data_IF_809684223752
#
_entry.id   IF_809684223752
#
_cell.length_a   1.000
_cell.length_b   1.000
_cell.length_c   1.000
_cell.angle_alpha   90.00
_cell.angle_beta   90.00
_cell.angle_gamma   90.00
#
_symmetry.space_group_name_H-M   'P 1'
#
loop_
_entity.id
_entity.type
_entity.pdbx_description
1 polymer ?
#
# COMPACT_ATOMS: atom_id res chain seq x y z
N UNK A 1 -11.36 -21.23 4.98
CA UNK A 1 -12.40 -20.26 5.21
C UNK A 1 -13.95 -19.88 4.61
N UNK A 2 -13.49 -19.61 2.77
CA UNK A 2 -14.34 -19.64 1.90
C UNK A 2 -15.32 -20.64 1.72
N UNK A 3 -15.12 -21.97 1.56
CA UNK A 3 -15.86 -23.04 1.82
C UNK A 3 -17.06 -23.28 3.01
N UNK A 4 -16.74 -22.07 3.97
CA UNK A 4 -17.32 -22.23 5.53
C UNK A 4 -18.38 -20.95 5.25
N UNK A 5 -18.11 -20.34 4.68
CA UNK A 5 -18.80 -18.93 4.58
C UNK A 5 -20.52 -19.41 3.61
N UNK A 6 -19.72 -20.14 2.67
CA UNK A 6 -20.82 -20.66 1.79
C UNK A 6 -21.52 -21.67 1.87
N UNK A 7 -20.91 -22.32 3.03
CA UNK A 7 -21.87 -23.53 3.71
C UNK A 7 -22.96 -23.30 5.03
N UNK A 8 -22.59 -22.23 5.16
CA UNK A 8 -23.26 -21.95 6.90
C UNK A 8 -24.25 -20.79 5.87
N UNK A 9 -24.05 -20.50 4.73
CA UNK A 9 -24.85 -19.19 4.01
C UNK A 9 -26.19 -20.12 3.51
N UNK A 10 -25.65 -20.90 3.21
CA UNK A 10 -26.67 -22.21 2.26
C UNK A 10 -27.10 -23.01 2.76
N UNK A 11 -26.82 -23.31 4.43
CA UNK A 11 -27.51 -23.92 5.34
C UNK A 11 -28.67 -22.76 5.39
N UNK A 12 -28.43 -21.78 5.98
CA UNK A 12 -29.30 -20.95 6.60
C UNK A 12 -30.42 -20.91 5.41
N UNK A 13 -30.00 -20.74 4.61
CA UNK A 13 -31.09 -20.27 2.98
C UNK A 13 -31.86 -22.10 2.52
N UNK A 14 -31.47 -23.44 3.17
CA UNK A 14 -32.51 -24.36 3.15
C UNK A 14 -33.06 -24.45 4.11
N UNK A 15 -32.74 -23.94 5.21
CA UNK A 15 -33.34 -23.90 6.97
C UNK A 15 -34.52 -22.60 6.35
N UNK A 16 -34.18 -21.58 6.52
CA UNK A 16 -35.58 -20.97 5.28
C UNK A 16 -36.55 -21.43 4.50
N UNK A 17 -35.98 -22.08 3.89
CA UNK A 17 -36.94 -22.80 2.65
C UNK A 17 -37.84 -24.25 3.48
N UNK A 18 -37.39 -25.02 4.23
CA UNK A 18 -38.32 -25.76 4.64
C UNK A 18 -38.88 -25.11 6.17
N UNK A 19 -38.50 -24.39 6.55
CA UNK A 19 -39.20 -23.12 7.42
C UNK A 19 -40.95 -22.68 6.57
N UNK A 20 -40.53 -22.06 5.79
CA UNK A 20 -41.67 -21.54 4.82
C UNK A 20 -42.55 -22.63 4.54
N UNK A 21 -42.34 -23.97 4.11
CA UNK A 21 -42.69 -25.27 3.38
C UNK A 21 -43.63 -25.59 4.16
N UNK A 22 -42.88 -25.84 5.37
CA UNK A 22 -43.45 -26.77 6.72
C UNK A 22 -44.38 -25.45 7.35
N UNK A 23 -44.37 -23.93 7.58
CA UNK A 23 -45.57 -23.27 7.77
C UNK A 23 -46.66 -22.99 6.73
N UNK A 24 -46.60 -23.15 5.54
CA UNK A 24 -47.44 -23.44 4.53
C UNK A 24 -48.39 -24.13 4.89
N UNK A 25 -47.80 -25.47 4.36
CA UNK A 25 -48.42 -26.64 4.81
C UNK A 25 -49.13 -26.88 5.73
N UNK A 26 -48.91 -26.57 6.63
CA UNK A 26 -49.50 -26.59 8.66
C UNK A 26 -50.73 -25.51 8.10
N UNK A 27 -50.49 -24.30 7.59
CA UNK A 27 -51.43 -23.12 7.97
C UNK A 27 -52.71 -23.82 6.92
N UNK A 28 -52.51 -24.93 5.73
CA UNK A 28 -53.41 -24.76 5.03
C UNK A 28 -54.41 -26.33 5.50
N UNK A 29 -53.59 -27.21 5.85
CA UNK A 29 -54.16 -28.43 6.75
C UNK A 29 -54.93 -27.69 8.23
N UNK A 30 -54.42 -26.73 8.71
CA UNK A 30 -55.46 -26.24 9.93
C UNK A 30 -56.45 -25.19 9.68
N UNK A 31 -56.36 -24.61 8.48
CA UNK A 31 -57.34 -23.11 7.98
C UNK A 31 -56.80 -22.29 8.54
N UNK A 32 -55.63 -22.61 9.31
CA UNK A 32 -55.40 -21.21 9.84
C UNK A 32 -54.54 -19.44 9.31
N UNK A 33 -55.38 -18.98 8.87
CA UNK A 33 -55.03 -17.49 8.11
C UNK A 33 -53.82 -17.47 8.88
N UNK A 34 -53.63 -17.12 10.26
CA UNK A 34 -52.75 -16.36 10.70
C UNK A 34 -51.53 -17.20 10.27
N UNK A 35 -51.40 -18.67 10.32
CA UNK A 35 -50.01 -19.77 10.11
C UNK A 35 -50.18 -19.50 8.65
N UNK A 36 -50.52 -18.92 7.73
CA UNK A 36 -50.48 -18.84 6.30
C UNK A 36 -49.98 -17.29 6.30
N UNK A 37 -49.90 -16.49 7.14
CA UNK A 37 -49.45 -15.14 7.03
C UNK A 37 -48.14 -15.44 7.25
N UNK A 38 -47.73 -16.24 8.37
CA UNK A 38 -46.66 -16.45 8.77
C UNK A 38 -46.08 -17.07 7.93
N UNK A 39 -46.53 -17.98 7.12
CA UNK A 39 -45.82 -18.69 5.98
C UNK A 39 -45.10 -17.77 4.81
N UNK A 40 -46.11 -17.02 4.71
CA UNK A 40 -45.70 -15.85 3.72
C UNK A 40 -44.48 -14.62 4.34
N UNK A 41 -44.61 -14.88 5.66
CA UNK A 41 -43.10 -14.04 6.28
C UNK A 41 -42.03 -14.74 5.64
N UNK A 42 -42.29 -16.07 6.13
CA UNK A 42 -41.13 -17.32 6.16
C UNK A 42 -40.74 -16.92 4.94
N UNK A 43 -41.40 -16.94 3.74
CA UNK A 43 -41.00 -17.23 2.14
C UNK A 43 -40.09 -15.92 1.82
N UNK A 44 -40.61 -14.65 2.58
CA UNK A 44 -39.65 -13.45 2.27
C UNK A 44 -38.58 -13.61 2.56
N UNK A 45 -38.57 -14.28 3.90
CA UNK A 45 -36.91 -14.59 4.52
C UNK A 45 -35.71 -15.74 3.57
N UNK A 46 -36.68 -16.68 3.29
CA UNK A 46 -36.21 -17.74 2.11
C UNK A 46 -35.34 -16.72 0.81
N UNK A 47 -36.25 -15.58 0.53
CA UNK A 47 -35.58 -15.05 -0.43
C UNK A 47 -34.42 -14.00 -0.38
N UNK A 48 -34.89 -13.55 1.06
CA UNK A 48 -33.57 -12.42 1.66
C UNK A 48 -32.31 -13.39 1.93
N UNK A 49 -32.73 -14.97 2.35
CA UNK A 49 -31.65 -15.75 2.55
C UNK A 49 -30.69 -16.44 1.22
N UNK A 50 -31.62 -16.43 -0.21
CA UNK A 50 -30.90 -16.71 -1.12
C UNK A 50 -30.01 -15.79 -1.93
N UNK A 51 -30.49 -14.41 -1.38
CA UNK A 51 -29.65 -12.91 -2.03
C UNK A 51 -28.52 -13.47 -1.66
N UNK A 52 -28.28 -13.33 -0.14
CA UNK A 52 -27.17 -13.08 0.77
C UNK A 52 -26.05 -14.76 0.47
N UNK A 53 -26.60 -15.96 0.07
CA UNK A 53 -26.10 -17.01 -0.51
C UNK A 53 -25.27 -16.66 -1.91
N UNK A 54 -26.17 -15.98 -2.62
CA UNK A 54 -25.87 -15.61 -4.24
C UNK A 54 -24.92 -14.46 -3.83
N UNK A 55 -24.76 -13.54 -2.93
CA UNK A 55 -24.03 -12.44 -2.75
C UNK A 55 -22.71 -13.38 -2.39
N UNK A 56 -22.64 -13.96 -1.38
CA UNK A 56 -21.49 -14.68 -0.72
C UNK A 56 -20.94 -15.54 -1.66
N UNK A 57 -21.27 -16.28 -2.54
CA UNK A 57 -21.07 -17.05 -3.93
C UNK A 57 -19.82 -16.19 -4.65
N UNK A 58 -21.02 -14.97 -4.74
CA UNK A 58 -20.16 -14.49 -6.27
C UNK A 58 -19.21 -12.94 -5.13
N UNK A 59 -19.31 -12.79 -4.36
CA UNK A 59 -18.09 -12.17 -3.44
C UNK A 59 -16.58 -12.99 -3.18
N UNK A 60 -16.85 -14.66 -3.11
CA UNK A 60 -15.72 -14.88 -3.13
C UNK A 60 -14.92 -15.06 -4.48
N UNK A 61 -15.51 -15.03 -5.35
CA UNK A 61 -14.88 -14.84 -7.15
C UNK A 61 -13.56 -14.08 -6.94
N UNK A 62 -12.42 -14.23 -7.11
CA UNK A 62 -11.28 -13.59 -7.97
C UNK A 62 -11.55 -12.45 -8.80
N UNK A 63 -10.71 -12.24 -8.50
CA UNK A 63 -10.97 -10.49 -9.24
C UNK A 63 -10.70 -11.03 -11.20
N UNK A 64 -11.18 -10.65 -11.99
CA UNK A 64 -11.32 -10.83 -13.31
C UNK A 64 -11.33 -9.70 -14.13
N UNK A 65 -11.22 -10.02 -15.34
CA UNK A 65 -10.96 -8.87 -16.59
C UNK A 65 -11.76 -7.83 -16.36
N UNK A 66 -13.26 -7.91 -15.70
CA UNK A 66 -14.26 -6.65 -15.24
C UNK A 66 -14.08 -5.98 -14.35
N UNK A 67 -13.62 -6.61 -13.34
CA UNK A 67 -13.63 -6.67 -11.93
C UNK A 67 -11.97 -6.50 -11.43
N UNK A 68 -11.44 -5.90 -11.71
CA UNK A 68 -9.75 -6.01 -10.94
C UNK A 68 -9.77 -6.11 -9.67
N UNK A 69 -10.52 -5.67 -8.62
CA UNK A 69 -10.43 -5.34 -7.91
C UNK A 69 -11.00 -6.95 -7.02
N UNK A 70 -12.01 -7.62 -7.56
CA UNK A 70 -12.72 -8.75 -7.11
C UNK A 70 -14.04 -8.20 -6.93
N UNK A 71 -14.61 -9.50 -6.45
CA UNK A 71 -15.96 -8.85 -6.60
C UNK A 71 -16.77 -8.68 -4.76
N UNK A 72 -15.78 -8.47 -3.97
CA UNK A 72 -16.03 -8.27 -2.29
C UNK A 72 -16.89 -7.36 -1.80
N UNK A 73 -17.45 -6.13 -2.90
CA UNK A 73 -18.49 -5.53 -2.35
C UNK A 73 -20.15 -6.03 -2.34
N UNK A 74 -19.82 -7.06 -3.26
CA UNK A 74 -21.11 -7.28 -3.59
C UNK A 74 -21.57 -8.32 -2.04
N UNK A 75 -21.06 -8.47 -1.13
CA UNK A 75 -21.48 -9.02 0.50
C UNK A 75 -22.39 -7.31 0.93
N UNK A 76 -21.48 -6.23 1.14
CA UNK A 76 -21.71 -5.49 1.45
C UNK A 76 -23.34 -4.57 0.87
N UNK A 77 -23.35 -4.55 -0.65
CA UNK A 77 -24.80 -4.55 -1.05
C UNK A 77 -25.92 -5.37 -0.59
N UNK A 78 -25.70 -6.82 -0.47
CA UNK A 78 -26.33 -7.25 0.21
C UNK A 78 -27.06 -7.08 1.59
N UNK A 79 -25.91 -6.73 1.85
CA UNK A 79 -26.06 -6.61 3.77
C UNK A 79 -26.77 -5.14 3.40
N UNK A 80 -26.59 -4.32 2.69
CA UNK A 80 -27.39 -3.14 2.90
C UNK A 80 -28.78 -3.19 2.51
N UNK A 81 -29.32 -4.43 1.80
CA UNK A 81 -30.49 -4.59 1.12
C UNK A 81 -31.47 -4.94 2.66
N UNK A 82 -30.83 -6.19 3.16
CA UNK A 82 -30.98 -6.97 4.37
C UNK A 82 -31.35 -5.85 5.47
N UNK A 83 -30.15 -4.61 5.24
CA UNK A 83 -30.60 -3.86 6.62
C UNK A 83 -31.81 -3.49 6.22
N UNK A 84 -32.22 -2.58 5.08
CA UNK A 84 -33.38 -1.79 4.50
C UNK A 84 -34.66 -2.44 4.74
N UNK A 85 -34.58 -4.16 4.62
CA UNK A 85 -35.51 -4.70 5.04
C UNK A 85 -36.29 -4.84 7.02
N UNK A 86 -34.70 -4.53 7.20
CA UNK A 86 -35.09 -5.53 8.65
C UNK A 86 -35.52 -3.21 9.10
N UNK A 87 -35.31 -2.42 8.60
CA UNK A 87 -35.63 -1.14 9.17
C UNK A 87 -36.92 -1.31 8.64
N UNK A 88 -37.53 -1.94 7.67
CA UNK A 88 -39.06 -1.79 6.93
C UNK A 88 -39.74 -2.67 7.91
N UNK A 89 -39.10 -3.80 8.48
CA UNK A 89 -39.95 -4.40 9.38
C UNK A 89 -39.96 -4.05 10.97
N UNK A 90 -38.97 -3.50 11.38
CA UNK A 90 -39.09 -2.42 12.90
C UNK A 90 -39.52 -1.49 12.31
N UNK A 91 -40.05 -0.48 11.55
CA UNK A 91 -41.04 0.26 11.39
C UNK A 91 -42.56 -0.29 11.58
N UNK A 92 -42.55 -1.31 10.48
CA UNK A 92 -43.88 -1.90 10.72
C UNK A 92 -44.37 -2.24 12.18
N UNK A 93 -43.39 -3.03 12.94
CA UNK A 93 -43.72 -3.19 14.44
C UNK A 93 -43.98 -2.32 15.22
N UNK A 94 -43.25 -1.28 15.10
CA UNK A 94 -43.45 0.04 15.52
C UNK A 94 -44.93 0.85 15.47
N UNK A 95 -45.08 0.93 14.21
CA UNK A 95 -46.61 1.16 13.73
C UNK A 95 -47.77 0.23 14.17
N UNK A 96 -48.17 -1.15 14.07
CA UNK A 96 -48.39 -1.87 15.08
C UNK A 96 -48.80 -1.90 16.43
N UNK A 97 -47.60 -1.67 16.70
CA UNK A 97 -47.68 -2.16 18.24
C UNK A 97 -48.38 -0.51 18.91
N UNK A 98 -47.83 0.52 18.17
CA UNK A 98 -48.43 1.92 18.96
C UNK A 98 -50.09 1.90 18.39
N UNK A 99 -50.52 1.43 17.42
CA UNK A 99 -51.97 1.47 16.84
C UNK A 99 -52.66 0.31 18.37
N UNK A 100 -52.10 -0.81 18.04
CA UNK A 100 -52.38 -1.36 19.04
C UNK A 100 -52.41 -1.12 20.77
N UNK A 101 -51.84 -0.25 21.38
CA UNK A 101 -51.98 1.04 22.10
C UNK A 101 -52.95 1.85 22.73
N UNK A 102 -53.22 2.60 21.16
CA UNK A 102 -54.26 3.13 20.98
C UNK A 102 -55.48 2.89 20.68
N UNK A 103 -56.00 1.19 20.31
CA UNK A 103 -57.02 0.90 19.65
C UNK A 103 -57.38 -0.61 20.67
N UNK A 104 -58.30 -1.34 20.05
CA UNK A 104 -58.94 -2.47 20.93
C UNK A 104 -58.07 -3.53 20.11
N UNK A 105 -57.49 -4.32 21.82
CA UNK A 105 -56.43 -5.45 21.78
C UNK A 105 -57.44 -6.68 21.07
N UNK A 106 -56.15 -6.78 19.94
CA UNK A 106 -56.63 -8.14 18.99
C UNK A 106 -56.40 -9.16 19.44
N UNK A 107 -57.46 -10.22 19.49
CA UNK A 107 -57.81 -11.02 20.17
C UNK A 107 -56.84 -12.06 19.48
N UNK A 108 -55.56 -12.28 20.55
CA UNK A 108 -54.58 -13.52 19.51
C UNK A 108 -55.66 -14.65 20.22
N UNK A 109 -55.34 -15.63 19.01
CA UNK A 109 -56.23 -16.93 18.89
C UNK A 109 -55.01 -17.57 19.49
N UNK A 110 -54.98 -18.31 20.62
CA UNK A 110 -53.97 -19.38 21.64
C UNK A 110 -54.22 -20.53 20.65
N UNK A 111 -54.19 -20.77 19.32
CA UNK A 111 -53.91 -21.85 19.57
C UNK A 111 -52.98 -23.09 19.79
N UNK A 112 -53.21 -24.52 20.52
CA UNK A 112 -51.36 -24.85 20.47
C UNK A 112 -50.58 -25.03 19.98
N UNK A 113 -51.24 -25.11 18.55
CA UNK A 113 -50.39 -25.17 17.02
C UNK A 113 -49.31 -23.68 16.66
N UNK A 114 -50.14 -23.05 16.88
CA UNK A 114 -49.25 -21.36 16.67
C UNK A 114 -48.10 -21.58 17.46
N UNK A 115 -48.43 -21.75 19.10
CA UNK A 115 -47.09 -21.60 20.14
C UNK A 115 -46.36 -22.45 19.53
N UNK A 116 -46.97 -23.80 19.74
CA UNK A 116 -45.57 -24.74 19.04
C UNK A 116 -44.53 -25.08 17.82
N UNK A 117 -45.30 -23.83 16.99
CA UNK A 117 -44.16 -23.45 15.59
C UNK A 117 -43.93 -22.49 16.09
N UNK A 118 -44.20 -21.54 16.88
CA UNK A 118 -43.35 -20.09 17.30
C UNK A 118 -42.10 -20.80 18.30
N UNK A 119 -42.26 -21.92 19.04
CA UNK A 119 -41.14 -22.52 19.98
C UNK A 119 -40.32 -22.94 18.58
N UNK A 120 -40.52 -23.83 17.98
CA UNK A 120 -39.48 -24.33 16.97
C UNK A 120 -38.81 -23.85 15.96
N UNK A 121 -39.63 -22.33 15.50
CA UNK A 121 -38.87 -21.52 14.68
C UNK A 121 -37.87 -20.49 15.64
N UNK A 122 -38.15 -20.40 17.07
CA UNK A 122 -36.89 -19.58 18.06
C UNK A 122 -35.85 -20.66 18.08
N UNK A 123 -36.32 -22.08 18.42
CA UNK A 123 -34.96 -22.75 18.18
C UNK A 123 -34.21 -22.81 16.94
N UNK A 124 -34.68 -23.05 15.75
CA UNK A 124 -34.07 -22.91 14.71
C UNK A 124 -33.16 -21.99 14.50
N UNK A 125 -33.90 -20.78 14.66
CA UNK A 125 -33.21 -18.87 14.62
C UNK A 125 -31.70 -18.76 15.48
N UNK A 126 -32.27 -19.65 16.98
CA UNK A 126 -30.84 -19.69 17.68
C UNK A 126 -30.08 -20.30 17.11
N UNK A 127 -29.76 -21.44 16.83
CA UNK A 127 -28.87 -22.25 16.18
C UNK A 127 -28.16 -21.86 14.59
N UNK A 128 -29.26 -20.85 14.28
CA UNK A 128 -28.74 -20.45 12.87
C UNK A 128 -27.88 -18.94 12.97
N UNK A 129 -28.46 -17.95 14.08
CA UNK A 129 -27.90 -17.09 14.80
C UNK A 129 -26.54 -16.93 15.12
N UNK A 130 -26.54 -18.36 15.48
CA UNK A 130 -25.08 -18.48 16.69
C UNK A 130 -24.39 -19.51 15.33
N UNK A 131 -24.51 -19.87 14.52
CA UNK A 131 -23.29 -20.61 13.33
C UNK A 131 -23.58 -19.11 12.28
N UNK A 132 -23.66 -18.54 11.89
CA UNK A 132 -23.94 -17.06 11.17
C UNK A 132 -22.95 -15.76 11.87
N UNK A 133 -23.29 -15.67 12.99
CA UNK A 133 -22.63 -15.11 14.08
C UNK A 133 -20.93 -15.24 14.04
N UNK A 134 -21.02 -16.80 14.27
CA UNK A 134 -19.17 -17.13 14.24
C UNK A 134 -18.81 -16.96 12.87
N UNK A 135 -19.09 -17.54 11.88
CA UNK A 135 -18.99 -17.38 10.83
C UNK A 135 -18.45 -16.00 10.37
N UNK A 136 -19.51 -14.65 10.69
CA UNK A 136 -19.57 -13.88 10.33
C UNK A 136 -18.26 -12.90 10.30
N UNK A 137 -18.16 -13.13 12.40
CA UNK A 137 -17.19 -12.66 12.72
C UNK A 137 -15.61 -13.28 12.33
N UNK A 138 -15.49 -14.30 12.06
CA UNK A 138 -14.20 -14.80 11.77
C UNK A 138 -13.74 -15.01 10.15
N UNK A 139 -14.49 -13.97 9.50
CA UNK A 139 -14.28 -14.09 7.80
C UNK A 139 -14.88 -12.44 7.72
N UNK A 140 -15.15 -11.79 8.92
CA UNK A 140 -15.32 -10.09 8.46
C UNK A 140 -16.31 -10.19 7.39
N UNK A 141 -17.44 -10.74 7.14
CA UNK A 141 -18.61 -10.95 5.96
C UNK A 141 -19.63 -9.99 6.57
N UNK A 142 -20.46 -8.93 6.00
CA UNK A 142 -21.42 -8.01 6.27
C UNK A 142 -22.92 -8.92 5.69
N UNK A 143 -22.42 -9.68 4.62
CA UNK A 143 -23.74 -10.36 4.37
C UNK A 143 -24.36 -11.29 5.68
N UNK A 144 -23.42 -12.07 5.87
CA UNK A 144 -23.70 -13.27 7.09
C UNK A 144 -23.87 -12.19 8.53
N UNK A 145 -23.06 -11.25 8.75
CA UNK A 145 -23.98 -10.31 10.02
C UNK A 145 -25.34 -9.89 9.71
N UNK A 146 -26.01 -9.50 8.60
CA UNK A 146 -27.19 -8.74 8.36
C UNK A 146 -27.91 -10.22 8.77
N UNK A 147 -27.61 -10.99 7.76
CA UNK A 147 -28.48 -12.75 7.69
C UNK A 147 -28.22 -12.68 9.20
N UNK A 148 -27.44 -12.69 10.10
CA UNK A 148 -27.72 -13.03 11.60
C UNK A 148 -28.38 -12.57 12.58
N UNK A 149 -28.67 -10.72 12.14
CA UNK A 149 -29.16 -9.82 12.61
C UNK A 149 -30.41 -10.04 12.63
N UNK A 150 -31.30 -10.38 11.05
CA UNK A 150 -32.79 -10.86 10.56
C UNK A 150 -32.80 -11.74 11.92
N UNK A 151 -32.16 -12.73 11.80
CA UNK A 151 -33.01 -13.90 12.68
C UNK A 151 -32.67 -13.42 13.69
N UNK A 152 -32.13 -12.96 14.65
CA UNK A 152 -32.15 -12.14 15.57
C UNK A 152 -33.64 -11.72 16.41
N UNK A 153 -33.81 -10.75 14.92
CA UNK A 153 -34.96 -9.89 15.14
C UNK A 153 -36.15 -10.64 14.93
N UNK A 154 -36.00 -11.82 14.45
CA UNK A 154 -37.31 -12.57 14.32
C UNK A 154 -37.19 -13.44 15.50
N UNK A 155 -36.85 -13.69 16.29
CA UNK A 155 -36.58 -14.60 17.25
C UNK A 155 -36.71 -13.60 18.59
N UNK A 156 -36.03 -12.55 18.93
CA UNK A 156 -36.97 -11.84 19.35
C UNK A 156 -38.50 -11.46 19.65
N UNK A 157 -38.82 -10.92 18.59
CA UNK A 157 -39.88 -10.81 17.88
C UNK A 157 -40.92 -11.62 18.17
N UNK A 158 -40.70 -12.99 18.05
CA UNK A 158 -41.27 -14.59 18.55
C UNK A 158 -41.46 -14.52 19.69
N UNK A 159 -39.99 -13.95 20.70
CA UNK A 159 -39.86 -13.94 22.15
C UNK A 159 -41.16 -13.08 22.50
N UNK A 160 -41.10 -11.62 22.17
CA UNK A 160 -42.59 -11.24 23.00
C UNK A 160 -43.56 -11.55 22.38
N UNK A 161 -44.15 -11.77 21.10
CA UNK A 161 -45.17 -12.57 21.02
C UNK A 161 -45.76 -13.83 21.65
N UNK A 162 -44.88 -14.45 22.64
CA UNK A 162 -44.91 -15.58 23.51
C UNK A 162 -44.79 -15.43 24.68
N UNK A 163 -44.65 -14.00 25.19
CA UNK A 163 -44.55 -13.28 26.66
C UNK A 163 -45.78 -12.86 26.32
N UNK A 164 -46.08 -11.92 25.30
CA UNK A 164 -47.22 -11.07 25.27
C UNK A 164 -48.76 -12.55 25.47
N UNK A 165 -48.80 -13.63 24.86
CA UNK A 165 -49.41 -14.45 25.10
C UNK A 165 -49.61 -14.85 26.68
N UNK A 166 -48.80 -15.15 27.01
CA UNK A 166 -48.21 -15.12 28.64
C UNK A 166 -48.93 -14.30 29.68
N UNK A 167 -48.51 -12.87 29.45
CA UNK A 167 -49.65 -11.90 30.08
C UNK A 167 -50.60 -11.84 30.19
N UNK A 168 -51.07 -11.83 28.87
CA UNK A 168 -52.88 -11.70 29.12
C UNK A 168 -53.58 -12.86 29.20
N UNK A 169 -52.59 -13.76 29.54
CA UNK A 169 -53.21 -15.03 30.47
C UNK A 169 -53.62 -14.44 32.07
N UNK A 170 -52.71 -13.61 32.38
CA UNK A 170 -52.77 -12.83 33.81
C UNK A 170 -53.36 -11.45 33.74
N UNK A 171 -54.18 -11.19 32.77
CA UNK A 171 -55.05 -10.05 32.32
C UNK A 171 -54.27 -8.34 32.36
N UNK A 172 -52.86 -8.59 31.99
CA UNK A 172 -51.85 -7.50 31.13
C UNK A 172 -52.01 -7.69 29.59
N UNK A 173 -52.83 -6.80 28.97
CA UNK A 173 -52.98 -7.23 28.06
C UNK A 173 -52.56 -6.38 27.02
N UNK A 174 -51.93 -4.87 27.47
CA UNK A 174 -50.99 -4.18 27.04
C UNK A 174 -49.25 -4.29 27.07
N UNK A 175 -49.11 -5.40 27.85
CA UNK A 175 -47.53 -5.56 28.06
C UNK A 175 -47.09 -6.16 27.09
N UNK A 176 -47.71 -7.12 25.94
CA UNK A 176 -47.40 -6.80 24.57
C UNK A 176 -46.15 -5.68 24.19
N UNK A 177 -47.52 -5.47 23.51
CA UNK A 177 -47.29 -4.21 23.07
C UNK A 177 -46.22 -2.99 23.17
N UNK A 178 -45.69 -3.27 24.61
CA UNK A 178 -44.69 -2.39 24.81
C UNK A 178 -43.65 -3.17 25.01
N UNK A 179 -43.68 -4.42 24.86
CA UNK A 179 -42.17 -5.65 24.66
C UNK A 179 -41.95 -5.55 22.97
N UNK A 180 -43.28 -5.56 22.13
CA UNK A 180 -42.68 -5.07 20.90
C UNK A 180 -42.15 -3.97 20.28
N UNK A 181 -42.39 -2.31 21.07
CA UNK A 181 -42.29 -1.56 21.15
C UNK A 181 -40.17 -1.22 21.61
N UNK A 182 -39.90 -2.10 22.52
CA UNK A 182 -38.85 -2.05 23.36
C UNK A 182 -37.79 -2.64 22.46
N UNK A 183 -38.01 -4.26 21.56
CA UNK A 183 -37.30 -4.92 20.82
C UNK A 183 -37.45 -4.03 19.10
N UNK A 184 -38.33 -3.39 18.92
CA UNK A 184 -38.54 -2.77 17.71
C UNK A 184 -37.27 -1.64 17.70
N UNK A 185 -37.30 -0.93 19.09
CA UNK A 185 -36.36 0.05 18.93
C UNK A 185 -35.03 -0.54 19.42
N UNK A 186 -34.45 -1.66 19.75
CA UNK A 186 -33.11 -2.33 19.59
C UNK A 186 -33.14 -3.19 18.09
N UNK A 187 -34.14 -3.12 17.73
CA UNK A 187 -33.51 -3.94 16.10
C UNK A 187 -33.05 -2.40 15.32
N UNK A 188 -33.99 -1.21 15.27
CA UNK A 188 -33.67 -0.06 14.82
C UNK A 188 -32.86 0.46 14.88
N UNK A 189 -31.82 0.35 16.01
CA UNK A 189 -30.28 0.65 16.75
C UNK A 189 -29.17 -0.36 15.90
N UNK A 190 -29.84 -1.59 16.15
CA UNK A 190 -28.60 -2.57 15.55
C UNK A 190 -28.47 -2.43 13.90
N UNK A 191 -29.50 -2.01 12.97
CA UNK A 191 -29.47 -2.21 11.83
C UNK A 191 -29.42 -1.02 11.50
N UNK A 192 -29.56 0.48 12.14
CA UNK A 192 -28.73 1.23 11.25
C UNK A 192 -27.41 1.50 12.01
N UNK A 193 -26.78 0.62 12.77
CA UNK A 193 -25.48 0.65 13.24
C UNK A 193 -24.89 -0.21 12.40
N UNK A 194 -25.23 -0.85 11.69
CA UNK A 194 -24.78 -2.45 10.39
C UNK A 194 -25.16 -1.45 9.64
N UNK A 195 -25.96 -1.11 9.01
CA UNK A 195 -26.28 -0.30 7.96
C UNK A 195 -25.12 0.92 7.18
N UNK A 196 -24.64 1.67 8.21
CA UNK A 196 -23.86 2.46 8.19
C UNK A 196 -22.23 1.85 8.18
N UNK A 197 -22.18 0.90 8.85
CA UNK A 197 -20.78 -0.02 8.70
C UNK A 197 -21.02 -0.66 6.66
N UNK A 198 -21.98 -0.89 6.43
CA UNK A 198 -21.93 -1.29 5.19
C UNK A 198 -22.11 -0.44 4.54
N UNK A 199 -22.55 0.61 4.91
CA UNK A 199 -22.43 1.85 3.71
C UNK A 199 -21.00 2.51 3.30
N UNK A 200 -20.66 2.78 4.73
CA UNK A 200 -18.63 2.80 4.67
C UNK A 200 -18.04 2.54 4.16
N UNK A 201 -18.66 0.67 4.06
CA UNK A 201 -17.22 0.17 3.41
C UNK A 201 -17.56 0.06 1.74
N UNK A 202 -19.33 0.58 0.99
CA UNK A 202 -19.03 1.32 -0.43
C UNK A 202 -18.31 1.94 -0.79
N UNK A 203 -18.18 3.19 -0.27
CA UNK A 203 -17.91 4.55 -0.43
C UNK A 203 -16.49 4.72 0.06
N UNK A 204 -15.55 3.38 0.53
CA UNK A 204 -13.81 2.99 0.12
C UNK A 204 -13.54 4.26 2.12
N UNK A 205 -14.68 4.16 3.06
CA UNK A 205 -14.03 4.57 4.38
C UNK A 205 -12.89 3.78 5.07
N UNK A 206 -11.92 4.43 4.87
CA UNK A 206 -10.87 4.18 5.73
C UNK A 206 -11.21 3.25 7.57
N UNK A 207 -10.53 2.29 7.67
CA UNK A 207 -10.82 1.97 9.46
C UNK A 207 -10.53 3.19 10.28
N UNK A 208 -10.86 2.88 10.95
CA UNK A 208 -10.55 4.12 11.96
C UNK A 208 -9.00 3.60 12.00
N UNK A 209 -8.06 4.88 12.23
CA UNK A 209 -6.60 4.75 13.15
C UNK A 209 -5.84 4.25 12.47
N UNK A 210 -6.16 3.57 11.40
CA UNK A 210 -5.05 2.78 10.37
C UNK A 210 -4.28 3.72 9.54
N UNK A 211 -5.02 4.91 9.53
CA UNK A 211 -4.12 5.76 9.01
C UNK A 211 -2.69 6.23 9.78
N UNK A 212 -3.30 6.40 11.03
CA UNK A 212 -1.49 7.11 11.91
C UNK A 212 -1.11 5.86 11.92
N UNK A 213 -1.50 4.61 12.37
CA UNK A 213 -0.61 3.88 12.34
C UNK A 213 0.39 3.22 11.36
N UNK A 214 -0.34 3.38 10.13
CA UNK A 214 0.18 3.69 9.16
C UNK A 214 1.75 4.52 8.75
N UNK A 215 1.21 5.92 9.04
CA UNK A 215 2.31 7.14 9.04
C UNK A 215 3.51 6.91 10.41
N UNK A 216 3.08 6.46 11.41
CA UNK A 216 3.90 6.04 12.60
C UNK A 216 4.86 5.08 11.82
N UNK A 217 4.13 3.99 11.84
CA UNK A 217 5.32 2.84 10.53
C UNK A 217 6.36 3.13 9.50
N UNK A 218 6.06 4.30 8.88
CA UNK A 218 6.63 4.82 7.55
C UNK A 218 7.67 5.75 8.60
N UNK A 219 7.55 6.38 9.46
CA UNK A 219 8.21 7.29 10.14
C UNK A 219 9.61 6.51 10.74
N UNK A 220 9.63 5.02 10.63
CA UNK A 220 10.79 4.33 11.15
C UNK A 220 11.57 4.01 9.98
N UNK A 221 11.50 4.70 8.61
CA UNK A 221 12.69 4.10 7.56
C UNK A 221 13.00 5.49 7.20
N UNK A 222 14.36 5.68 7.51
CA UNK A 222 15.13 6.43 7.34
C UNK A 222 15.31 6.94 5.68
N UNK A 223 15.13 6.59 4.85
CA UNK A 223 15.19 6.50 3.33
C UNK A 223 13.83 7.62 3.08
N UNK A 224 12.90 7.41 3.79
CA UNK A 224 11.46 8.38 3.62
C UNK A 224 11.95 9.71 3.83
N UNK A 225 11.77 10.59 3.26
CA UNK A 225 12.02 12.29 3.71
C UNK A 225 10.31 12.96 3.94
N UNK A 226 9.26 12.19 3.54
CA UNK A 226 8.24 12.61 3.72
C UNK A 226 6.78 11.55 3.07
N UNK A 227 5.68 11.54 4.09
CA UNK A 227 4.80 10.85 3.69
C UNK A 227 3.63 11.79 2.96
N UNK A 228 3.73 11.41 1.51
CA UNK A 228 2.86 12.11 0.47
C UNK A 228 1.72 11.88 1.01
N UNK A 229 0.99 10.80 0.28
CA UNK A 229 0.12 10.34 0.92
C UNK A 229 -0.16 8.87 1.15
N UNK A 230 -1.22 8.72 1.85
CA UNK A 230 -1.86 7.28 2.69
C UNK A 230 -3.30 7.20 2.46
N UNK A 231 -3.57 6.23 1.38
CA UNK A 231 -4.73 5.58 0.84
C UNK A 231 -5.55 4.17 1.34
N UNK A 232 -6.56 4.10 1.95
CA UNK A 232 -7.08 2.41 2.71
C UNK A 232 -8.27 2.26 1.87
N UNK A 233 -8.50 1.24 1.90
CA UNK A 233 -9.82 0.92 1.27
C UNK A 233 -10.29 -0.54 1.61
N UNK A 234 -11.45 -0.99 1.89
CA UNK A 234 -11.87 -2.24 1.78
C UNK A 234 -12.75 -2.81 0.87
N UNK A 235 -12.47 -3.48 -0.10
CA UNK A 235 -13.22 -4.61 -0.49
C UNK A 235 -13.86 -5.89 -0.24
N UNK A 236 -14.66 -5.91 0.04
CA UNK A 236 -14.91 -7.45 1.04
C UNK A 236 -13.62 -7.51 2.35
N UNK A 237 -13.30 -8.54 2.41
CA UNK A 237 -12.46 -9.00 3.54
C UNK A 237 -11.07 -8.73 3.06
N UNK A 238 -10.83 -7.59 1.91
CA UNK A 238 -9.29 -7.59 1.59
C UNK A 238 -9.11 -6.04 1.96
N UNK A 239 -7.78 -5.71 1.98
CA UNK A 239 -7.51 -3.87 2.94
C UNK A 239 -6.78 -3.92 1.68
N UNK A 240 -6.78 -2.71 0.74
CA UNK A 240 -6.15 -1.96 -0.28
C UNK A 240 -5.40 -1.14 1.05
N UNK A 241 -4.09 -0.95 0.21
CA UNK A 241 -3.52 0.35 1.03
C UNK A 241 -2.58 0.45 -0.16
N UNK A 242 -2.28 1.65 -0.58
CA UNK A 242 -1.64 2.58 -1.28
C UNK A 242 -0.87 3.43 -0.64
N UNK A 243 0.82 3.51 -0.12
CA UNK A 243 0.99 4.71 0.01
C UNK A 243 2.40 5.36 -0.90
N UNK A 244 2.08 6.39 -0.75
CA UNK A 244 3.26 7.55 -1.56
C UNK A 244 3.60 8.18 -0.89
N UNK A 245 5.67 7.58 -0.70
CA UNK A 245 6.31 8.17 -0.12
C UNK A 245 7.41 9.20 -0.93
N UNK A 246 7.59 10.15 -0.08
CA UNK A 246 8.67 10.69 -0.43
C UNK A 246 10.19 10.08 -0.38
N UNK A 247 11.25 10.22 -1.65
CA UNK A 247 12.52 9.54 -1.22
C UNK A 247 13.58 10.72 -1.96
N UNK A 248 14.54 10.50 -1.74
CA UNK A 248 15.90 11.19 -2.16
C UNK A 248 15.89 11.06 -3.64
N UNK A 249 15.66 11.94 -4.48
CA UNK A 249 16.16 11.66 -5.85
C UNK A 249 17.34 11.12 -6.25
N UNK A 250 18.33 10.89 -6.05
CA UNK A 250 19.57 10.60 -6.09
C UNK A 250 19.66 9.11 -5.86
N UNK A 251 18.37 8.11 -5.03
CA UNK A 251 18.55 7.29 -4.41
C UNK A 251 18.31 6.67 -5.30
N UNK A 252 19.05 5.04 -5.59
CA UNK A 252 19.58 4.43 -6.62
C UNK A 252 18.00 3.71 -7.03
N UNK A 253 17.62 2.94 -8.23
CA UNK A 253 16.64 1.96 -8.34
C UNK A 253 16.78 1.37 -7.46
N UNK A 254 17.12 0.42 -7.35
CA UNK A 254 17.28 -0.85 -6.78
C UNK A 254 17.28 -0.66 -5.26
N UNK A 255 17.93 0.41 -4.44
CA UNK A 255 17.46 0.41 -3.19
C UNK A 255 16.35 1.48 -2.72
N UNK A 256 14.77 1.91 -3.74
CA UNK A 256 14.01 2.13 -4.38
C UNK A 256 13.13 1.42 -4.10
N UNK A 257 13.30 0.19 -4.90
CA UNK A 257 12.76 -1.41 -4.78
C UNK A 257 12.89 -1.85 -3.91
N UNK A 258 13.72 -1.96 -3.01
CA UNK A 258 14.08 -2.38 -1.57
C UNK A 258 13.25 -1.94 -0.79
N UNK A 259 13.41 -0.60 -0.77
CA UNK A 259 12.47 0.10 0.10
C UNK A 259 11.04 0.06 -0.19
N UNK A 260 10.61 -0.47 -1.21
CA UNK A 260 9.35 -0.65 -1.38
C UNK A 260 8.35 -2.00 -0.83
N UNK A 261 9.59 -2.83 -1.03
CA UNK A 261 9.47 -4.22 -0.75
C UNK A 261 9.26 -4.52 1.01
N UNK A 262 10.04 -3.28 1.57
CA UNK A 262 10.52 -3.40 2.94
C UNK A 262 9.34 -2.95 3.63
N UNK A 263 8.83 -2.21 3.02
CA UNK A 263 7.09 -0.43 3.72
C UNK A 263 6.41 -2.26 3.69
N UNK A 264 6.05 -2.59 1.98
CA UNK A 264 4.71 -3.12 1.55
C UNK A 264 4.87 -4.93 2.88
N UNK A 265 5.71 -5.61 3.14
CA UNK A 265 5.92 -6.37 3.78
C UNK A 265 5.67 -6.18 5.15
N UNK A 266 6.33 -4.90 6.16
CA UNK A 266 5.79 -4.98 7.30
C UNK A 266 4.03 -4.24 7.35
N UNK A 267 3.49 -3.67 6.28
CA UNK A 267 2.40 -3.35 6.70
C UNK A 267 1.59 -4.70 6.25
N UNK A 268 1.95 -5.34 5.32
CA UNK A 268 1.33 -6.50 5.37
C UNK A 268 1.26 -7.89 6.75
N UNK A 269 2.27 -7.67 7.46
CA UNK A 269 1.99 -8.38 8.97
C UNK A 269 1.48 -7.49 10.09
N UNK A 270 0.96 -6.27 9.59
CA UNK A 270 0.09 -5.76 10.48
C UNK A 270 -1.22 -5.81 10.44
N UNK A 271 -1.80 -5.69 9.17
CA UNK A 271 -3.02 -5.68 8.27
C UNK A 271 -3.00 -7.65 7.68
N UNK A 272 -4.14 -8.27 8.18
CA UNK A 272 -4.26 -9.36 7.58
C UNK A 272 -5.21 -9.17 5.96
N UNK A 273 -4.73 -10.16 4.96
CA UNK A 273 -5.77 -9.79 4.04
C UNK A 273 -5.35 -8.37 3.00
N UNK A 274 -3.74 -7.74 3.83
CA UNK A 274 -3.63 -6.23 2.69
C UNK A 274 -3.06 -6.40 1.49
N UNK A 275 -3.26 -5.77 0.93
CA UNK A 275 -3.05 -5.74 -0.24
C UNK A 275 -2.16 -3.69 -0.95
N UNK A 276 -0.67 -3.97 -0.45
CA UNK A 276 -0.12 -2.81 -0.15
C UNK A 276 0.89 -2.72 -1.93
N UNK A 277 0.42 -1.44 -1.95
CA UNK A 277 1.08 -0.60 -3.07
C UNK A 277 2.37 0.36 -2.22
N UNK A 278 3.12 0.63 -2.99
CA UNK A 278 4.01 1.77 -2.37
C UNK A 278 4.51 2.67 -4.06
N UNK A 279 4.32 3.65 -3.73
CA UNK A 279 4.61 4.63 -4.46
C UNK A 279 5.70 5.45 -4.20
N UNK A 280 7.43 5.57 -4.93
CA UNK A 280 8.26 6.27 -4.33
C UNK A 280 8.06 7.41 -5.11
N UNK A 281 7.71 8.52 -4.89
CA UNK A 281 8.19 10.47 -5.74
C UNK A 281 9.64 11.20 -5.55
N UNK A 282 10.11 11.10 -6.53
CA UNK A 282 12.10 11.80 -6.08
C UNK A 282 11.70 13.42 -5.49
N UNK A 283 12.36 13.53 -4.54
CA UNK A 283 12.16 14.72 -3.94
C UNK A 283 13.96 15.16 -4.36
N UNK A 284 14.26 16.51 -3.97
CA UNK A 284 15.38 17.02 -3.24
C UNK A 284 15.52 17.09 -2.03
N UNK A 285 16.39 16.87 -1.41
CA UNK A 285 16.90 17.17 0.17
C UNK A 285 17.60 18.36 0.15
N UNK A 286 16.99 19.13 1.22
CA UNK A 286 17.03 20.15 1.64
C UNK A 286 19.19 20.73 1.79
N UNK A 287 19.42 19.46 2.51
CA UNK A 287 20.96 19.13 2.80
C UNK A 287 21.44 19.01 1.21
N UNK A 288 21.20 18.49 0.01
CA UNK A 288 21.83 18.21 -1.54
C UNK A 288 22.79 19.43 -2.09
N UNK A 289 23.39 18.77 -2.02
CA UNK A 289 24.74 19.34 -3.14
C UNK A 289 24.56 20.08 -4.40
N UNK A 290 25.10 20.98 -4.61
CA UNK A 290 25.15 21.95 -5.53
C UNK A 290 25.47 21.13 -6.94
N UNK A 291 26.58 20.67 -6.56
CA UNK A 291 27.34 19.72 -7.70
C UNK A 291 26.15 18.02 -7.95
N UNK A 292 25.32 17.99 -7.29
CA UNK A 292 24.34 16.65 -7.58
C UNK A 292 23.13 17.56 -7.77
N UNK A 293 23.32 18.78 -7.80
CA UNK A 293 21.65 19.39 -8.28
C UNK A 293 21.87 19.61 -9.78
N UNK A 294 22.95 20.17 -9.90
CA UNK A 294 23.73 20.11 -11.17
C UNK A 294 23.40 18.76 -12.47
N UNK A 295 24.23 17.56 -11.79
CA UNK A 295 24.06 16.66 -12.32
C UNK A 295 22.78 15.80 -12.52
N UNK A 296 22.00 15.99 -11.72
CA UNK A 296 20.08 15.80 -11.62
C UNK A 296 19.63 16.82 -12.71
N UNK A 297 19.72 17.60 -12.77
CA UNK A 297 19.23 19.15 -13.42
C UNK A 297 19.81 18.43 -15.33
N UNK A 298 20.81 18.45 -15.41
CA UNK A 298 21.36 17.87 -16.58
C UNK A 298 21.27 16.28 -17.24
N UNK A 299 20.94 15.33 -16.03
CA UNK A 299 20.74 13.92 -16.78
C UNK A 299 19.65 13.52 -17.03
N UNK A 300 18.27 14.53 -16.27
CA UNK A 300 16.93 14.81 -16.36
C UNK A 300 16.49 15.02 -17.92
N UNK A 301 17.74 15.53 -18.30
CA UNK A 301 17.43 16.07 -20.08
C UNK A 301 18.27 15.44 -21.02
N UNK A 302 19.04 14.12 -20.62
CA UNK A 302 19.88 13.27 -21.19
C UNK A 302 21.28 13.09 -20.95
N UNK A 303 22.14 14.65 -20.79
CA UNK A 303 23.34 15.25 -20.85
C UNK A 303 23.94 14.38 -19.63
N UNK A 304 25.14 13.94 -19.53
CA UNK A 304 26.25 13.63 -18.39
C UNK A 304 27.14 14.82 -18.11
N UNK A 305 27.17 15.05 -17.20
CA UNK A 305 27.88 16.20 -16.53
C UNK A 305 29.33 15.74 -15.96
N UNK A 306 30.26 16.24 -16.73
CA UNK A 306 31.71 15.68 -16.13
C UNK A 306 32.54 16.65 -15.71
N UNK A 307 33.78 16.70 -15.29
CA UNK A 307 34.46 17.85 -14.71
C UNK A 307 33.68 19.36 -14.15
N UNK A 308 33.33 19.46 -13.57
CA UNK A 308 32.23 20.04 -13.05
C UNK A 308 32.84 21.14 -11.60
N UNK A 309 32.95 22.22 -11.75
CA UNK A 309 33.55 23.39 -10.98
C UNK A 309 32.43 24.26 -10.98
N UNK A 310 32.57 24.80 -9.69
CA UNK A 310 31.86 25.40 -9.31
C UNK A 310 32.21 27.05 -8.42
N UNK A 311 32.70 28.20 -8.81
CA UNK A 311 32.94 29.55 -8.17
C UNK A 311 32.18 30.09 -7.27
N UNK A 312 32.17 30.87 -6.63
CA UNK A 312 31.54 31.84 -6.16
C UNK A 312 32.23 33.08 -6.34
N UNK A 313 31.73 33.92 -7.07
CA UNK A 313 31.89 35.21 -7.57
C UNK A 313 31.58 36.26 -6.86
N UNK A 314 32.12 37.76 -6.79
CA UNK A 314 31.41 39.07 -5.71
C UNK A 314 29.84 39.28 -6.02
N UNK A 315 29.12 38.78 -7.29
CA UNK A 315 28.11 39.06 -7.84
C UNK A 315 27.04 37.81 -8.68
N UNK A 316 28.13 36.94 -8.56
CA UNK A 316 27.41 35.68 -9.36
C UNK A 316 28.00 34.10 -9.55
N UNK A 317 27.47 33.42 -9.30
CA UNK A 317 27.89 31.97 -9.39
C UNK A 317 28.60 31.48 -10.87
N UNK A 318 29.94 31.30 -11.13
CA UNK A 318 30.28 30.70 -12.25
C UNK A 318 30.53 29.14 -11.99
N UNK A 319 29.81 28.92 -13.14
CA UNK A 319 29.76 26.91 -13.28
C UNK A 319 30.93 26.24 -14.58
N UNK A 320 31.50 26.09 -14.41
CA UNK A 320 32.54 25.25 -15.23
C UNK A 320 32.20 23.67 -15.99
N UNK A 321 32.02 23.36 -17.21
CA UNK A 321 31.37 21.96 -17.00
C UNK A 321 31.89 21.16 -18.33
N UNK A 322 32.53 20.13 -18.41
CA UNK A 322 32.42 19.18 -19.26
C UNK A 322 30.90 18.37 -19.67
N UNK A 323 30.32 18.49 -20.95
CA UNK A 323 29.31 17.91 -21.03
C UNK A 323 29.58 16.73 -22.08
N UNK A 324 28.98 15.50 -21.53
CA UNK A 324 29.46 14.90 -22.90
C UNK A 324 28.12 14.57 -23.56
N UNK A 325 28.42 14.55 -25.09
CA UNK A 325 27.15 14.24 -25.53
C UNK A 325 27.74 12.88 -27.30
N UNK A 326 26.62 12.91 -27.65
CA UNK A 326 26.50 11.59 -28.33
C UNK A 326 27.91 11.82 -29.53
N UNK A 327 28.70 10.94 -29.71
CA UNK A 327 30.05 10.62 -30.38
C UNK A 327 29.82 11.22 -32.05
N UNK A 328 28.25 10.77 -32.29
CA UNK A 328 27.54 10.74 -33.68
C UNK A 328 26.52 12.41 -34.35
N UNK A 329 26.79 12.89 -33.03
CA UNK A 329 25.92 14.11 -32.99
C UNK A 329 26.62 15.42 -33.58
N UNK A 330 26.22 15.99 -34.98
CA UNK A 330 26.58 16.89 -35.61
C UNK A 330 26.77 17.99 -34.31
N UNK A 331 27.72 18.94 -34.52
CA UNK A 331 28.71 20.19 -33.72
C UNK A 331 27.41 20.75 -33.70
N UNK A 332 26.48 21.06 -34.63
CA UNK A 332 24.91 22.25 -34.02
C UNK A 332 23.81 21.18 -33.18
N UNK A 333 23.89 20.16 -33.03
CA UNK A 333 23.19 19.33 -32.03
C UNK A 333 23.56 19.32 -30.78
N UNK A 334 24.97 19.26 -30.81
CA UNK A 334 25.86 18.95 -29.90
C UNK A 334 25.38 20.67 -28.88
N UNK A 335 25.45 21.54 -29.98
CA UNK A 335 25.77 22.98 -29.40
C UNK A 335 24.14 23.10 -28.96
N UNK A 336 22.85 22.50 -29.61
CA UNK A 336 21.52 23.04 -29.26
C UNK A 336 21.61 22.24 -27.73
N UNK A 337 22.12 20.89 -27.46
CA UNK A 337 21.99 20.05 -26.19
C UNK A 337 22.77 21.48 -25.20
N UNK A 338 23.93 21.37 -25.38
CA UNK A 338 24.62 22.55 -24.65
C UNK A 338 23.84 23.85 -23.96
N UNK A 339 23.15 24.37 -25.31
CA UNK A 339 22.07 25.43 -25.09
C UNK A 339 20.82 25.05 -24.28
N UNK A 340 20.37 24.19 -23.83
CA UNK A 340 18.97 23.97 -23.62
C UNK A 340 19.57 23.37 -21.86
N UNK A 341 20.82 23.33 -22.04
CA UNK A 341 20.78 22.40 -20.22
C UNK A 341 21.57 23.94 -19.89
N UNK A 342 22.44 24.90 -20.13
CA UNK A 342 22.18 26.00 -19.62
C UNK A 342 21.62 27.01 -19.08
N UNK A 343 20.64 27.04 -20.03
CA UNK A 343 19.23 27.32 -20.03
C UNK A 343 18.45 27.17 -18.71
N UNK A 344 18.15 26.02 -18.78
CA UNK A 344 17.81 24.65 -17.16
C UNK A 344 18.17 25.46 -16.32
N UNK A 345 19.61 25.27 -15.77
CA UNK A 345 20.18 25.70 -15.18
C UNK A 345 20.71 27.25 -14.68
N UNK A 346 20.36 28.15 -15.28
CA UNK A 346 20.17 29.75 -15.18
C UNK A 346 18.60 29.65 -14.53
N UNK A 347 17.95 29.01 -15.17
CA UNK A 347 15.90 28.96 -14.87
C UNK A 347 16.85 28.53 -12.75
N UNK A 348 16.91 27.31 -13.00
CA UNK A 348 17.14 26.54 -11.30
C UNK A 348 17.98 27.67 -10.37
N UNK A 349 19.08 27.85 -11.13
CA UNK A 349 20.35 28.16 -9.91
C UNK A 349 20.26 30.16 -9.86
N UNK A 350 19.82 30.81 -11.26
CA UNK A 350 19.64 32.41 -11.23
C UNK A 350 20.02 32.64 -12.73
N UNK A 351 19.60 33.65 -13.36
CA UNK A 351 19.29 34.33 -14.34
C UNK A 351 21.03 34.78 -14.71
N UNK A 352 21.80 34.98 -13.49
CA UNK A 352 22.82 36.14 -13.40
C UNK A 352 24.15 35.26 -13.72
N UNK A 353 24.19 33.60 -13.13
CA UNK A 353 24.85 32.52 -12.90
C UNK A 353 25.53 32.61 -14.46
N UNK A 354 26.67 32.37 -14.55
CA UNK A 354 27.84 32.33 -15.54
C UNK A 354 27.87 30.86 -15.93
N UNK A 355 27.61 30.37 -17.03
CA UNK A 355 27.57 29.27 -17.24
C UNK A 355 29.06 28.66 -17.94
N UNK A 356 30.08 28.13 -18.13
CA UNK A 356 30.99 27.61 -19.73
C UNK A 356 30.67 25.91 -19.85
N UNK A 357 30.22 25.81 -20.62
CA UNK A 357 30.41 24.49 -21.29
C UNK A 357 31.22 24.14 -22.28
N UNK A 358 31.72 23.18 -22.00
CA UNK A 358 32.31 22.16 -22.72
C UNK A 358 32.01 20.95 -23.63
N UNK A 359 32.36 20.79 -24.54
CA UNK A 359 31.68 19.84 -25.24
C UNK A 359 32.29 18.65 -25.46
N UNK A 360 32.52 17.05 -24.65
CA UNK A 360 33.05 15.68 -24.82
C UNK A 360 32.16 14.88 -25.69
N UNK A 361 32.84 14.07 -26.25
CA UNK A 361 32.04 12.79 -27.08
C UNK A 361 32.13 12.15 -26.35
N UNK A 362 30.79 11.29 -26.03
CA UNK A 362 30.50 10.10 -25.29
C UNK A 362 31.10 8.57 -26.05
N UNK A 363 32.64 8.55 -26.22
CA UNK A 363 33.00 7.78 -26.04
C UNK A 363 33.60 6.39 -25.24
N UNK A 364 33.46 5.16 -25.23
CA UNK A 364 34.11 4.37 -24.25
C UNK A 364 35.61 3.88 -25.53
N UNK A 365 36.45 4.59 -25.44
CA UNK A 365 37.97 3.89 -25.64
C UNK A 365 38.35 2.74 -25.67
N UNK A 366 38.59 1.70 -26.20
CA UNK A 366 39.25 0.21 -25.95
C UNK A 366 40.81 0.52 -26.39
N UNK A 367 41.51 1.47 -25.43
CA UNK A 367 42.84 1.60 -25.17
C UNK A 367 44.23 0.10 -25.80
N UNK A 368 44.06 0.12 -27.02
CA UNK A 368 44.78 -1.17 -27.25
C UNK A 368 46.65 -0.83 -26.58
N UNK A 369 46.54 -1.63 -25.42
CA UNK A 369 48.01 -1.26 -24.62
C UNK A 369 49.12 -2.55 -24.84
N UNK A 370 50.47 -2.18 -24.58
CA UNK A 370 51.63 -3.23 -24.26
C UNK A 370 52.44 -3.26 -23.09
N UNK A 371 52.77 -3.94 -22.51
CA UNK A 371 53.63 -3.60 -21.21
C UNK A 371 54.61 -2.98 -21.54
N UNK A 372 55.25 -1.89 -20.71
CA UNK A 372 56.45 -1.14 -21.58
C UNK A 372 57.66 -2.41 -21.40
N UNK A 373 59.10 -1.71 -21.86
CA UNK A 373 59.87 -2.70 -21.84
C UNK A 373 60.69 -3.37 -20.58
N UNK A 374 61.28 -4.13 -19.90
CA UNK A 374 61.65 -4.67 -18.97
C UNK A 374 62.84 -3.35 -18.15
N UNK A 375 63.72 -3.13 -19.23
CA UNK A 375 64.46 -1.65 -18.30
C UNK A 375 64.10 -0.72 -18.29
N UNK A 376 62.98 0.01 -18.80
CA UNK A 376 61.98 0.94 -18.82
C UNK A 376 60.99 1.00 -17.78
N UNK A 377 60.55 -0.46 -17.21
CA UNK A 377 59.86 -0.87 -16.02
C UNK A 377 60.38 -0.76 -14.38
N UNK A 378 61.73 -1.05 -15.06
CA UNK A 378 62.70 -0.85 -13.53
C UNK A 378 63.13 0.32 -13.33
N UNK A 379 63.47 1.00 -14.51
CA UNK A 379 63.72 3.14 -14.37
C UNK A 379 62.36 3.51 -13.93
N UNK A 380 61.08 3.31 -14.30
CA UNK A 380 59.95 3.75 -13.78
C UNK A 380 59.87 3.55 -12.34
N UNK A 381 60.06 1.62 -11.75
CA UNK A 381 60.46 1.75 -10.30
C UNK A 381 61.11 2.30 -9.24
N UNK A 382 62.02 2.57 -9.95
CA UNK A 382 63.23 3.29 -9.29
C UNK A 382 62.68 4.87 -8.45
N UNK A 383 62.05 5.30 -9.91
CA UNK A 383 61.63 6.80 -9.40
C UNK A 383 60.60 7.10 -8.46
N UNK A 384 59.59 5.83 -8.78
CA UNK A 384 58.44 5.37 -8.13
C UNK A 384 59.02 5.47 -6.42
N UNK A 385 59.83 4.68 -6.56
CA UNK A 385 60.50 4.25 -5.26
C UNK A 385 60.97 6.04 -4.43
N UNK A 386 61.86 6.52 -4.89
CA UNK A 386 62.66 7.98 -4.77
C UNK A 386 61.56 8.95 -3.95
N UNK A 387 60.75 8.79 -5.33
CA UNK A 387 59.41 9.72 -4.93
C UNK A 387 58.50 9.57 -3.67
N UNK A 388 58.69 8.36 -3.52
CA UNK A 388 58.17 7.99 -2.14
C UNK A 388 58.84 8.58 -1.00
N UNK A 389 60.19 7.89 -0.98
CA UNK A 389 60.45 8.38 0.05
C UNK A 389 60.89 9.95 0.32
N UNK A 390 60.71 11.03 -0.78
CA UNK A 390 60.63 12.12 -0.83
C UNK A 390 59.65 12.80 -0.19
N UNK A 391 58.36 12.15 -0.27
CA UNK A 391 57.23 13.09 -0.15
C UNK A 391 57.08 12.27 1.23
N UNK A 392 57.71 11.40 1.78
CA UNK A 392 57.95 11.01 3.35
C UNK A 392 56.51 10.60 3.95
N UNK A 393 55.45 10.51 3.13
CA UNK A 393 53.65 10.26 3.83
C UNK A 393 53.90 9.26 3.23
N UNK A 394 54.36 8.19 2.33
CA UNK A 394 54.25 7.06 1.41
C UNK A 394 55.11 5.99 2.33
N UNK A 395 54.56 5.09 2.66
CA UNK A 395 55.56 4.07 2.76
C UNK A 395 56.17 2.44 2.66
N UNK A 396 55.14 2.48 1.30
CA UNK A 396 55.52 1.45 0.47
C UNK A 396 54.73 1.80 -0.85
N UNK A 397 55.92 1.27 -2.09
CA UNK A 397 55.53 1.52 -3.56
C UNK A 397 55.06 -0.18 -3.94
N UNK A 398 54.49 -0.43 -4.17
CA UNK A 398 53.92 -1.91 -4.86
C UNK A 398 53.59 -1.94 -6.06
N UNK A 399 52.86 -3.53 -6.45
CA UNK A 399 52.10 -3.68 -7.64
C UNK A 399 52.56 -2.49 -9.30
N UNK A 400 53.40 -2.13 -9.33
CA UNK A 400 53.80 -1.27 -10.27
C UNK A 400 53.57 -1.98 -11.84
N UNK A 401 52.78 -1.73 -12.60
CA UNK A 401 52.72 -1.69 -14.05
C UNK A 401 52.72 -0.69 -14.83
N UNK A 402 53.32 -0.71 -16.04
CA UNK A 402 53.35 0.17 -16.85
C UNK A 402 53.14 -0.48 -18.50
N UNK A 403 51.92 0.29 -18.84
CA UNK A 403 51.67 -0.27 -20.23
C UNK A 403 52.00 1.69 -21.41
N UNK A 404 52.12 1.40 -22.33
CA UNK A 404 52.88 1.39 -23.59
C UNK A 404 51.22 1.64 -24.29
N UNK A 405 50.59 2.39 -24.56
CA UNK A 405 49.65 3.11 -24.93
C UNK A 405 49.96 4.07 -26.52
N UNK A 406 49.05 4.26 -27.49
CA UNK A 406 48.78 5.43 -28.73
C UNK A 406 49.06 6.53 -28.21
N UNK A 407 48.56 6.75 -27.12
CA UNK A 407 48.62 8.22 -26.47
C UNK A 407 50.10 8.43 -25.35
N UNK A 408 51.32 7.63 -25.10
CA UNK A 408 52.03 7.72 -24.52
C UNK A 408 51.53 6.56 -23.09
N UNK A 409 52.50 6.28 -21.82
CA UNK A 409 52.54 5.54 -20.94
C UNK A 409 51.96 5.42 -19.98
N UNK A 410 50.87 4.48 -19.58
CA UNK A 410 50.57 4.82 -18.32
C UNK A 410 51.01 4.07 -17.08
N UNK A 411 51.02 4.51 -16.14
CA UNK A 411 51.45 3.83 -14.94
C UNK A 411 50.74 3.52 -13.95
N UNK A 412 50.16 2.44 -13.54
CA UNK A 412 49.68 2.33 -12.49
C UNK A 412 50.31 1.40 -10.95
N UNK A 413 50.41 1.98 -9.82
CA UNK A 413 51.45 1.67 -8.84
C UNK A 413 49.93 1.49 -7.57
N UNK A 414 50.35 0.63 -6.44
CA UNK A 414 49.94 0.33 -5.11
C UNK A 414 50.58 1.83 -4.03
N UNK A 415 49.85 1.94 -3.46
CA UNK A 415 51.01 2.98 -2.23
C UNK A 415 49.98 2.37 -1.02
N UNK A 416 51.12 2.46 0.07
CA UNK A 416 50.80 2.28 1.19
C UNK A 416 50.74 3.65 2.70
N UNK A 417 50.16 4.11 3.11
CA UNK A 417 50.20 5.30 4.18
C UNK A 417 49.36 4.61 5.35
N UNK A 418 49.84 5.42 6.52
CA UNK A 418 48.96 5.34 7.92
C UNK A 418 48.23 5.51 7.79
N UNK A 419 46.89 4.79 8.52
CA UNK A 419 45.75 4.09 8.58
C UNK A 419 44.82 5.37 8.59
N UNK A 420 45.12 6.32 9.62
CA UNK A 420 45.09 7.64 10.13
C UNK A 420 45.17 8.90 9.11
N UNK A 421 45.52 8.71 8.10
CA UNK A 421 45.60 9.72 6.84
C UNK A 421 44.75 10.04 6.69
N UNK A 422 44.48 11.34 6.41
CA UNK A 422 43.00 11.67 5.69
C UNK A 422 43.79 11.81 4.19
N UNK A 423 42.10 11.27 3.28
CA UNK A 423 41.93 11.34 2.30
C UNK A 423 43.14 12.53 1.00
N UNK A 424 42.65 13.28 1.73
CA UNK A 424 42.89 14.54 1.43
C UNK A 424 44.71 14.63 1.31
N UNK A 425 45.35 14.64 2.36
CA UNK A 425 46.79 14.41 2.59
C UNK A 425 47.45 12.72 1.88
N UNK A 426 46.37 12.10 1.94
CA UNK A 426 47.29 10.88 0.61
C UNK A 426 46.91 11.01 -0.62
N UNK A 427 45.80 11.88 -0.89
CA UNK A 427 45.99 12.61 -2.73
C UNK A 427 47.33 13.31 -3.06
N UNK A 428 47.26 14.26 -2.06
CA UNK A 428 48.58 14.94 -2.23
C UNK A 428 49.68 14.61 -2.33
N UNK A 429 50.21 13.42 -1.93
CA UNK A 429 51.38 12.56 -1.34
C UNK A 429 51.38 11.84 -2.71
N UNK A 430 50.01 11.37 -3.08
CA UNK A 430 50.11 10.49 -4.59
C UNK A 430 50.39 11.51 -5.69
N UNK A 431 49.80 12.58 -6.17
CA UNK A 431 49.80 13.80 -6.72
C UNK A 431 51.63 14.41 -6.97
N UNK A 432 52.48 14.54 -5.56
CA UNK A 432 53.71 14.56 -6.01
C UNK A 432 54.21 13.54 -6.55
N UNK A 433 54.14 12.49 -6.27
CA UNK A 433 54.86 11.43 -6.42
C UNK A 433 54.37 11.05 -7.93
N UNK A 434 53.37 11.43 -8.46
CA UNK A 434 52.90 11.40 -10.32
C UNK A 434 53.54 13.17 -10.89
N UNK A 435 53.15 13.82 -10.14
CA UNK A 435 54.45 15.26 -10.59
C UNK A 435 55.59 14.91 -10.65
N UNK A 436 56.34 14.20 -9.48
CA UNK A 436 58.40 14.34 -10.17
C UNK A 436 58.14 12.78 -11.32
N UNK A 437 57.39 11.79 -11.42
CA UNK A 437 57.51 10.43 -12.19
C UNK A 437 57.31 11.28 -13.36
N UNK A 438 55.97 12.31 -13.91
CA UNK A 438 55.90 12.98 -14.90
C UNK A 438 57.01 13.74 -15.41
N UNK A 439 57.58 14.33 -14.49
CA UNK A 439 58.48 15.78 -14.94
C UNK A 439 60.04 14.61 -15.14
N UNK A 440 60.46 12.97 -14.80
CA UNK A 440 61.37 12.65 -14.77
C UNK A 440 61.38 11.48 -16.84
N UNK A 441 59.49 11.60 -16.91
CA UNK A 441 59.24 10.56 -18.00
C UNK A 441 58.32 11.28 -18.49
N UNK A 442 58.61 12.19 -19.55
CA UNK A 442 57.57 13.24 -20.15
C UNK A 442 56.90 12.14 -21.09
N UNK A 443 57.27 11.18 -21.62
CA UNK A 443 56.65 9.73 -22.44
C UNK A 443 55.07 9.38 -21.23
N UNK A 444 54.93 9.42 -20.39
CA UNK A 444 53.99 9.08 -19.26
C UNK A 444 52.96 10.44 -19.82
N UNK A 445 51.64 9.80 -20.11
CA UNK A 445 50.26 10.32 -20.17
C UNK A 445 49.48 9.95 -19.02
N UNK A 446 49.91 9.23 -18.39
CA UNK A 446 48.67 9.09 -16.94
C UNK A 446 49.19 8.23 -15.62
N UNK A 447 49.23 9.00 -14.64
CA UNK A 447 49.90 8.31 -13.31
C UNK A 447 48.50 8.05 -12.57
N UNK A 448 48.49 6.43 -12.29
CA UNK A 448 47.50 6.07 -11.46
C UNK A 448 48.22 5.55 -9.72
N UNK A 449 47.37 6.18 -8.68
CA UNK A 449 47.99 5.70 -7.59
C UNK A 449 47.34 5.02 -6.67
N UNK A 450 46.86 3.78 -6.50
CA UNK A 450 45.63 3.19 -5.67
C UNK A 450 46.14 3.47 -4.22
N UNK A 451 45.66 3.99 -3.17
CA UNK A 451 46.42 4.19 -2.36
C UNK A 451 45.60 3.23 -0.83
N UNK A 452 46.70 2.63 -0.28
CA UNK A 452 45.86 1.26 0.94
C UNK A 452 46.38 2.00 2.15
N UNK A 453 45.79 0.99 2.99
CA UNK A 453 46.47 1.30 4.60
C UNK A 453 47.62 0.53 4.75
N UNK A 454 48.68 0.76 5.23
CA UNK A 454 49.59 -0.02 5.43
C UNK A 454 49.81 -0.90 6.62
#
# INVERSE_FOLDING_TARGET
>A
MQNEKQTVARNSMIASGLLALGKFIAGIFTGSIGLISEGIHSFTDFVATSITWWAVRVSDKPADDEHHFGHGKVENLAALFEVLLLLAAAGWIIYEATSSLLGEAHQIVAAPVVIAVLLVSIVIDFFRVKALNRVAKATDSAALEADALHFFSDMLSSGVVLLGMIFVLFGFARADALAALIVAGFILFAALKLGKRSFDSLIDTAPAGSREDISTLLNDFPAILSTESIRLRSAGATLFIEVSVGVCRTLPLERINGLKTAIAVQIEQQYANAEVRVIAIPQARSDEDMATRIRILAANHGAVVQNLTLQQLADHMSISMDLAVPASASVEQAHDIACEIEDILRQALGENTEIETHLEPQTIDWLASQDVGYDELMQIKQALALSAEHGGLVKDVHNIRARKTPQGVIVNFHCRVLPALSITAAHDAVDFIERQLRMQFPAISRVVGHVEPL
#
